data_IF_150678436448
#
_entry.id   IF_150678436448
#
_cell.length_a   1.000
_cell.length_b   1.000
_cell.length_c   1.000
_cell.angle_alpha   90.00
_cell.angle_beta   90.00
_cell.angle_gamma   90.00
#
_symmetry.space_group_name_H-M   'P 1'
#
loop_
_entity.id
_entity.type
_entity.pdbx_description
1 polymer ?
#
# COMPACT_ATOMS: atom_id res chain seq x y z
N UNK A 1 3.53 30.32 14.75
CA UNK A 1 3.58 30.26 13.68
C UNK A 1 5.02 29.67 13.79
N UNK A 2 5.00 28.13 13.24
CA UNK A 2 4.11 27.50 11.59
C UNK A 2 4.32 26.57 11.94
N UNK A 3 4.00 25.26 11.70
CA UNK A 3 3.61 24.23 11.03
C UNK A 3 2.63 23.75 10.30
N UNK A 4 2.17 24.26 9.29
CA UNK A 4 1.38 23.46 8.24
C UNK A 4 1.35 21.59 8.11
N UNK A 5 0.71 21.45 8.85
CA UNK A 5 0.57 19.69 8.56
C UNK A 5 -0.23 19.54 7.06
N UNK A 6 0.91 19.59 6.41
CA UNK A 6 0.70 18.74 4.84
C UNK A 6 -0.88 18.14 5.02
N UNK A 7 -2.17 18.65 4.61
CA UNK A 7 -3.31 17.40 4.02
C UNK A 7 -2.60 16.54 3.89
N UNK A 8 -2.42 15.69 4.03
CA UNK A 8 -2.34 13.86 3.49
C UNK A 8 -3.80 13.97 2.90
N UNK A 9 -3.81 13.98 1.51
CA UNK A 9 -5.41 13.54 0.81
C UNK A 9 -5.94 12.39 1.44
N UNK A 10 -6.86 12.39 2.17
CA UNK A 10 -7.21 11.22 2.52
C UNK A 10 -7.82 9.93 2.00
N UNK A 11 -6.83 8.95 2.00
CA UNK A 11 -6.78 7.88 1.71
C UNK A 11 -8.05 6.85 1.62
N UNK A 12 -8.21 6.61 0.61
CA UNK A 12 -9.78 5.99 0.32
C UNK A 12 -9.53 4.06 0.09
N UNK A 13 -10.46 3.96 1.00
CA UNK A 13 -9.92 2.16 1.12
C UNK A 13 -10.83 1.64 -0.17
N UNK A 14 -10.03 0.36 -0.57
CA UNK A 14 -10.66 -0.22 -1.53
C UNK A 14 -10.57 -1.90 -1.08
N UNK A 15 -11.55 -2.44 -1.17
CA UNK A 15 -11.72 -3.75 -1.12
C UNK A 15 -10.82 -4.70 -1.89
N UNK A 16 -10.06 -5.42 -1.25
CA UNK A 16 -8.87 -6.36 -2.15
C UNK A 16 -9.30 -7.72 -1.28
N UNK A 17 -10.03 -8.63 -2.12
CA UNK A 17 -10.19 -10.15 -1.52
C UNK A 17 -9.28 -10.75 -2.32
N UNK A 18 -8.49 -11.27 -1.27
CA UNK A 18 -7.50 -12.38 -1.14
C UNK A 18 -8.21 -14.05 -0.61
N UNK A 19 -7.71 -14.64 -1.43
CA UNK A 19 -7.64 -16.03 -0.74
C UNK A 19 -7.17 -16.83 0.19
N UNK A 20 -7.13 -17.49 1.25
CA UNK A 20 -7.06 -17.85 2.33
C UNK A 20 -4.95 -18.11 2.58
N UNK A 21 -4.92 -18.79 1.37
CA UNK A 21 -3.33 -19.02 1.73
C UNK A 21 -2.35 -17.83 0.98
N UNK A 22 -3.19 -16.82 -0.24
CA UNK A 22 -2.06 -16.09 -0.21
C UNK A 22 -2.43 -14.77 0.86
N UNK A 23 -3.29 -14.36 1.48
CA UNK A 23 -3.26 -13.56 2.94
C UNK A 23 -2.20 -13.90 3.43
N UNK A 24 -2.39 -15.48 3.96
CA UNK A 24 -1.20 -15.88 5.56
C UNK A 24 0.15 -15.72 4.61
N UNK A 25 0.42 -15.73 3.58
CA UNK A 25 1.55 -15.57 3.01
C UNK A 25 2.10 -13.97 3.24
N UNK A 26 1.08 -13.09 2.75
CA UNK A 26 1.17 -11.44 2.45
C UNK A 26 1.50 -10.92 3.86
N UNK A 27 0.83 -11.78 5.19
CA UNK A 27 1.30 -11.22 6.26
C UNK A 27 2.61 -11.57 6.81
N UNK A 28 3.28 -12.92 6.28
CA UNK A 28 4.49 -13.61 6.95
C UNK A 28 5.67 -12.22 6.12
N UNK A 29 5.56 -12.07 4.89
CA UNK A 29 6.17 -11.29 4.19
C UNK A 29 6.11 -9.67 5.24
N UNK A 30 5.01 -9.06 5.36
CA UNK A 30 4.60 -7.98 5.48
C UNK A 30 5.24 -7.91 7.34
N UNK A 31 5.26 -9.10 8.36
CA UNK A 31 6.24 -9.41 9.66
C UNK A 31 7.43 -9.16 8.98
N UNK A 32 8.06 -10.20 8.35
CA UNK A 32 9.52 -9.98 7.70
C UNK A 32 9.98 -9.12 7.67
N UNK A 33 9.95 -8.22 6.96
CA UNK A 33 10.19 -6.90 6.14
C UNK A 33 9.85 -5.79 7.00
N UNK A 34 9.38 -5.75 8.56
CA UNK A 34 8.71 -4.67 9.52
C UNK A 34 7.59 -3.59 8.88
N UNK A 35 6.42 -4.40 8.03
CA UNK A 35 5.65 -3.29 6.98
C UNK A 35 4.27 -3.73 7.34
N UNK A 36 3.45 -2.61 6.85
CA UNK A 36 2.07 -3.60 6.95
C UNK A 36 1.65 -3.95 5.25
N UNK A 37 0.97 -4.83 5.50
CA UNK A 37 0.02 -5.41 4.35
C UNK A 37 -0.18 -4.36 3.09
N UNK A 38 -0.84 -3.20 3.78
CA UNK A 38 -0.69 -1.75 2.84
C UNK A 38 -0.17 -1.23 2.55
N UNK A 39 0.91 -1.11 3.18
CA UNK A 39 1.86 -0.49 2.87
C UNK A 39 2.75 -1.28 1.45
N UNK A 40 2.65 -2.50 1.92
CA UNK A 40 3.25 -3.38 0.71
C UNK A 40 2.35 -3.12 -0.74
N UNK A 41 1.41 -3.44 -0.42
CA UNK A 41 0.29 -3.36 -1.51
C UNK A 41 0.11 -2.10 -2.49
N UNK A 42 0.32 -0.73 -1.35
CA UNK A 42 0.34 0.29 -2.27
C UNK A 42 1.72 0.51 -2.81
N UNK A 43 2.64 -0.06 -2.57
CA UNK A 43 4.08 -0.48 -3.10
C UNK A 43 4.17 -0.26 -4.34
N UNK A 44 3.65 -2.34 -4.17
CA UNK A 44 3.43 -2.57 -5.49
C UNK A 44 2.45 -2.15 -6.13
N UNK A 45 1.20 -1.34 -6.17
CA UNK A 45 0.14 -0.87 -6.76
C UNK A 45 1.21 0.41 -7.58
N UNK A 46 1.46 1.09 -7.14
CA UNK A 46 2.40 2.71 -7.33
C UNK A 46 3.56 2.08 -7.99
N UNK A 47 4.34 0.65 -7.74
CA UNK A 47 5.87 0.67 -8.74
C UNK A 47 4.67 -0.26 -10.19
N UNK A 48 4.03 -0.85 -10.29
CA UNK A 48 3.21 -1.41 -11.12
C UNK A 48 2.71 -0.28 -12.33
N UNK A 49 1.90 0.97 -11.61
CA UNK A 49 1.55 2.05 -12.48
C UNK A 49 2.73 2.88 -13.44
N UNK A 50 3.49 3.05 -12.38
CA UNK A 50 4.71 3.93 -12.96
C UNK A 50 5.25 2.75 -14.13
N UNK A 51 5.49 1.44 -13.97
CA UNK A 51 5.81 0.95 -15.08
C UNK A 51 4.90 1.03 -16.43
N UNK A 52 3.74 0.68 -16.50
CA UNK A 52 2.82 0.75 -17.35
C UNK A 52 1.84 1.38 -17.56
N UNK A 53 1.70 3.07 -16.83
CA UNK A 53 1.03 3.75 -17.48
C UNK A 53 1.85 4.96 -16.61
N UNK A 54 0.73 6.36 -16.01
CA UNK A 54 2.15 7.54 -15.63
C UNK A 54 0.43 7.74 -14.45
N UNK A 55 1.81 8.10 -13.32
CA UNK A 55 1.23 8.21 -12.00
C UNK A 55 1.54 9.73 -11.55
N UNK A 56 0.65 10.67 -11.94
CA UNK A 56 0.19 12.14 -11.90
C UNK A 56 0.59 12.78 -10.47
#
# INVERSE_FOLDING_TARGET
>A
MHASEKKEKAKKNTSLRLDKKTLKALKIIAIEQETSIQKLIESLVKDYIKEHGKLD
#
